data_IF_268170824940
#
_entry.id   IF_268170824940
#
_cell.length_a   1.000
_cell.length_b   1.000
_cell.length_c   1.000
_cell.angle_alpha   90.00
_cell.angle_beta   90.00
_cell.angle_gamma   90.00
#
_symmetry.space_group_name_H-M   'P 1'
#
loop_
_entity.id
_entity.type
_entity.pdbx_description
1 polymer ?
#
# COMPACT_ATOMS: atom_id res chain seq x y z
N UNK A 1 -1.78 29.00 -17.98
CA UNK A 1 -1.24 28.08 -17.55
C UNK A 1 -1.08 27.48 -16.44
N UNK A 2 -1.68 26.86 -15.81
CA UNK A 2 -1.24 26.70 -14.37
C UNK A 2 0.60 25.65 -14.37
N UNK A 3 1.12 25.92 -13.05
CA UNK A 3 2.60 25.83 -13.12
C UNK A 3 2.27 24.55 -11.85
N UNK A 4 2.60 23.01 -13.03
CA UNK A 4 2.45 21.83 -12.05
C UNK A 4 3.37 21.86 -10.97
N UNK A 5 2.67 20.94 -9.74
CA UNK A 5 3.29 20.73 -8.53
C UNK A 5 4.29 20.23 -8.67
N UNK A 6 5.05 20.65 -7.19
CA UNK A 6 6.37 19.83 -7.34
C UNK A 6 5.71 18.57 -6.26
N UNK A 7 6.63 17.37 -5.86
CA UNK A 7 6.54 16.73 -5.87
C UNK A 7 7.60 16.07 -5.01
N UNK A 8 7.42 15.63 -4.18
CA UNK A 8 9.04 15.23 -2.96
C UNK A 8 8.52 13.23 -2.24
N UNK A 9 9.83 13.30 -2.67
CA UNK A 9 9.95 11.52 -1.84
C UNK A 9 9.90 11.79 -0.47
N UNK A 10 9.28 11.10 0.68
CA UNK A 10 9.31 11.08 1.92
C UNK A 10 9.83 9.68 2.91
N UNK A 11 10.29 10.16 3.53
CA UNK A 11 11.08 8.44 4.44
C UNK A 11 11.11 9.15 5.77
N UNK A 12 10.60 7.39 6.41
CA UNK A 12 10.48 7.67 7.83
C UNK A 12 11.77 7.65 8.47
N UNK A 13 11.99 8.79 9.47
CA UNK A 13 13.23 8.81 9.99
C UNK A 13 13.30 7.94 11.02
N UNK A 14 14.87 7.23 11.06
CA UNK A 14 14.81 6.56 12.12
C UNK A 14 14.63 6.83 13.50
N UNK A 15 13.78 5.89 14.02
CA UNK A 15 13.95 5.93 15.33
C UNK A 15 15.04 5.10 15.95
N UNK A 16 16.10 6.06 17.20
CA UNK A 16 16.59 5.43 17.88
C UNK A 16 16.36 3.99 18.60
N UNK A 17 17.22 3.10 18.72
CA UNK A 17 17.35 1.69 19.31
C UNK A 17 15.80 1.06 18.19
N UNK A 18 15.49 1.12 17.45
CA UNK A 18 14.68 0.24 16.29
C UNK A 18 15.70 -0.17 15.52
N UNK A 19 15.09 -1.85 15.10
CA UNK A 19 15.93 -3.07 14.04
C UNK A 19 15.68 -2.17 12.63
N UNK A 20 15.15 -1.54 12.61
CA UNK A 20 14.98 -0.85 11.08
C UNK A 20 16.04 -0.79 9.96
N UNK A 21 16.03 -1.00 8.95
CA UNK A 21 17.44 -0.88 8.29
C UNK A 21 16.85 1.07 7.51
N UNK A 22 17.26 2.42 7.66
CA UNK A 22 17.02 2.87 7.34
C UNK A 22 17.73 3.81 5.41
N UNK A 23 16.93 4.35 5.02
CA UNK A 23 15.65 4.68 5.17
C UNK A 23 14.39 3.58 5.56
N UNK A 24 13.71 3.87 5.91
CA UNK A 24 12.68 2.68 6.30
C UNK A 24 11.52 3.17 5.15
N UNK A 25 11.47 2.21 4.41
CA UNK A 25 10.43 2.72 3.39
C UNK A 25 8.59 2.49 4.06
N UNK A 26 8.05 4.21 3.72
CA UNK A 26 6.67 3.86 3.88
C UNK A 26 5.96 3.76 2.68
N UNK A 27 4.20 3.73 3.62
CA UNK A 27 3.45 3.24 1.62
C UNK A 27 3.12 5.12 1.26
N UNK A 28 3.06 6.15 2.07
CA UNK A 28 2.85 7.14 1.95
C UNK A 28 3.61 8.19 1.67
N UNK A 29 4.89 8.10 0.91
CA UNK A 29 6.09 8.13 0.56
C UNK A 29 6.15 9.77 -0.85
N UNK A 30 5.54 9.88 -1.21
CA UNK A 30 4.78 11.00 -1.92
C UNK A 30 3.77 12.10 -1.08
N UNK A 31 4.60 13.66 -1.08
CA UNK A 31 3.93 14.42 -1.20
C UNK A 31 3.86 15.57 -2.00
N UNK A 32 2.90 16.06 -2.49
CA UNK A 32 2.46 17.49 -3.68
C UNK A 32 2.22 18.41 -2.75
N UNK A 33 3.19 19.61 -3.22
CA UNK A 33 3.26 20.70 -2.45
C UNK A 33 2.78 21.37 -3.85
N UNK A 34 1.51 22.05 -3.94
CA UNK A 34 1.18 23.30 -5.01
C UNK A 34 1.67 24.29 -5.13
N UNK A 35 2.38 25.09 -5.67
CA UNK A 35 2.55 26.31 -6.08
C UNK A 35 1.62 27.43 -6.03
N UNK A 36 0.90 27.25 -6.10
CA UNK A 36 -0.49 28.29 -5.82
C UNK A 36 -0.65 27.95 -4.72
N UNK A 37 0.19 27.85 -3.10
CA UNK A 37 0.22 27.93 -1.85
C UNK A 37 -1.38 27.31 -1.31
N UNK A 38 -2.29 26.72 -2.07
CA UNK A 38 -2.17 25.30 -1.48
C UNK A 38 -1.96 24.54 -0.54
N UNK A 39 -2.48 24.22 1.10
CA UNK A 39 -1.88 23.30 1.54
C UNK A 39 -1.51 21.71 1.01
N UNK A 40 -0.52 20.94 1.27
CA UNK A 40 0.24 19.87 0.94
C UNK A 40 -0.36 18.72 0.81
N UNK A 41 -0.32 18.11 0.11
CA UNK A 41 -1.09 16.60 0.55
C UNK A 41 -0.56 15.43 -0.20
N UNK A 42 -0.65 14.24 0.76
CA UNK A 42 -0.18 12.80 -0.18
C UNK A 42 -0.93 12.02 -1.20
N UNK A 43 -0.93 12.17 -2.55
CA UNK A 43 -1.37 11.24 -3.26
C UNK A 43 -2.33 9.91 -2.70
N UNK A 44 -3.34 9.32 -3.11
CA UNK A 44 -3.51 7.61 -2.64
C UNK A 44 -2.70 6.73 -3.49
N UNK A 45 -2.06 6.17 -2.56
CA UNK A 45 -1.21 5.13 -2.93
C UNK A 45 -1.66 4.21 -3.77
N UNK A 46 -2.80 3.88 -4.05
CA UNK A 46 -3.48 3.15 -5.08
C UNK A 46 -3.74 3.72 -6.48
N UNK A 47 -3.45 4.64 -6.94
CA UNK A 47 -3.21 5.32 -7.73
C UNK A 47 -2.38 6.70 -8.12
N UNK A 48 -1.77 6.84 -7.35
CA UNK A 48 -0.85 8.26 -6.76
C UNK A 48 -0.82 9.01 -8.21
N UNK A 49 -0.19 8.40 -9.46
CA UNK A 49 -0.74 9.16 -10.40
C UNK A 49 -1.59 9.79 -11.39
N UNK A 50 -2.50 8.63 -11.50
CA UNK A 50 -3.85 9.27 -11.47
C UNK A 50 -4.30 10.49 -10.50
N UNK A 51 -4.21 10.62 -9.11
CA UNK A 51 -4.84 11.49 -8.19
C UNK A 51 -3.86 12.63 -8.61
N UNK A 52 -2.61 12.53 -9.00
CA UNK A 52 -1.64 14.00 -9.25
C UNK A 52 -2.42 14.60 -10.84
N UNK A 53 -2.55 13.75 -11.74
CA UNK A 53 -2.96 14.34 -12.82
C UNK A 53 -4.70 14.95 -13.01
N UNK A 54 -5.00 14.53 -11.90
CA UNK A 54 -6.55 15.03 -11.51
C UNK A 54 -6.20 16.04 -10.69
N UNK A 55 -5.33 16.35 -10.20
CA UNK A 55 -5.47 17.57 -9.77
C UNK A 55 -4.73 18.62 -10.21
N UNK A 56 -4.02 18.02 -11.27
CA UNK A 56 -3.19 19.29 -12.32
C UNK A 56 -4.27 20.05 -13.25
N UNK A 57 -5.44 18.69 -13.74
CA UNK A 57 -6.29 19.90 -14.20
C UNK A 57 -7.70 20.14 -14.01
N UNK A 58 -7.74 20.18 -12.70
CA UNK A 58 -8.96 20.69 -11.58
C UNK A 58 -7.37 20.53 -10.45
N UNK A 59 -7.19 21.95 -9.82
CA UNK A 59 -6.40 22.10 -8.72
C UNK A 59 -7.65 22.47 -7.58
N UNK A 60 -8.14 21.69 -6.43
CA UNK A 60 -8.55 22.20 -5.35
C UNK A 60 -8.24 21.87 -4.50
N UNK A 61 -8.55 22.84 -3.74
CA UNK A 61 -8.04 22.18 -1.73
C UNK A 61 -8.54 20.66 -1.34
N UNK A 62 -8.14 20.01 -0.97
CA UNK A 62 -7.91 18.41 -0.58
C UNK A 62 -8.52 19.31 0.96
N UNK A 63 -9.94 18.44 1.04
CA UNK A 63 -9.95 18.39 2.48
C UNK A 63 -8.78 17.34 3.69
N UNK A 64 -8.55 17.45 4.68
CA UNK A 64 -7.81 16.55 5.39
C UNK A 64 -8.49 15.56 6.00
N UNK A 65 -9.73 16.01 6.29
CA UNK A 65 -10.20 14.56 7.06
C UNK A 65 -10.82 13.50 5.69
N UNK A 66 -10.94 14.07 4.13
CA UNK A 66 -11.60 13.21 3.32
C UNK A 66 -9.86 12.33 3.11
N UNK A 67 -9.24 13.20 2.40
CA UNK A 67 -7.70 12.78 2.18
C UNK A 67 -7.19 11.59 3.03
N UNK A 68 -7.01 11.95 3.94
CA UNK A 68 -6.73 10.89 5.22
C UNK A 68 -7.23 9.47 5.42
N UNK A 69 -8.44 9.65 5.14
CA UNK A 69 -9.47 8.18 5.12
C UNK A 69 -8.76 7.45 3.38
N UNK A 70 -9.18 8.93 2.50
CA UNK A 70 -8.19 7.89 1.21
C UNK A 70 -6.78 7.50 1.28
N UNK A 71 -5.85 8.05 2.18
CA UNK A 71 -4.81 7.89 2.05
C UNK A 71 -4.11 6.50 2.43
N UNK A 72 -4.93 5.69 4.12
CA UNK A 72 -4.66 4.72 4.69
C UNK A 72 -4.80 3.21 4.46
N UNK A 73 -3.94 2.67 3.27
CA UNK A 73 -3.61 1.98 2.72
C UNK A 73 -3.66 0.74 3.92
N UNK A 74 -3.06 0.23 4.76
CA UNK A 74 -2.87 -0.62 5.87
C UNK A 74 -4.90 -0.32 5.97
N UNK A 75 -5.21 0.32 7.04
CA UNK A 75 -6.10 0.03 7.24
C UNK A 75 -7.73 0.09 5.91
N UNK A 76 -6.74 0.16 4.98
CA UNK A 76 -8.32 -1.13 3.74
C UNK A 76 -7.53 -1.92 3.81
N UNK A 77 -6.45 -2.62 4.04
CA UNK A 77 -6.56 -4.18 3.97
C UNK A 77 -7.05 -4.99 4.44
N UNK A 78 -6.75 -4.14 6.12
CA UNK A 78 -7.49 -4.97 7.26
C UNK A 78 -8.80 -4.60 7.65
N UNK A 79 -9.52 -3.50 6.64
CA UNK A 79 -11.01 -3.65 6.96
C UNK A 79 -11.36 -4.50 5.73
N UNK A 80 -10.85 -4.86 4.59
CA UNK A 80 -11.17 -5.61 3.87
C UNK A 80 -10.59 -7.46 4.42
N UNK A 81 -9.65 -7.65 5.19
CA UNK A 81 -9.82 -8.58 6.19
C UNK A 81 -10.92 -9.23 7.06
N UNK A 82 -11.36 -8.17 7.53
CA UNK A 82 -12.37 -8.29 8.27
C UNK A 82 -13.77 -8.67 7.62
N UNK A 83 -13.80 -8.23 6.46
CA UNK A 83 -15.25 -8.43 5.53
C UNK A 83 -15.18 -9.40 4.65
N UNK A 84 -13.85 -9.85 4.25
CA UNK A 84 -13.62 -11.47 3.74
C UNK A 84 -13.86 -12.11 4.74
N UNK A 85 -13.71 -11.99 6.41
CA UNK A 85 -14.04 -12.93 7.40
C UNK A 85 -15.38 -12.48 8.10
N UNK A 86 -16.25 -11.70 7.37
CA UNK A 86 -17.71 -11.74 7.56
C UNK A 86 -18.33 -10.35 8.63
N UNK A 87 -16.81 -10.10 8.99
CA UNK A 87 -17.23 -8.83 9.65
C UNK A 87 -17.41 -7.36 9.28
N UNK A 88 -17.73 -6.35 9.52
CA UNK A 88 -17.87 -5.06 8.70
C UNK A 88 -16.79 -4.42 9.37
N UNK A 89 -16.24 -3.62 8.67
CA UNK A 89 -15.19 -2.71 8.97
C UNK A 89 -14.82 -2.02 7.72
N UNK A 90 -14.70 -0.36 8.49
CA UNK A 90 -13.85 0.90 7.83
C UNK A 90 -12.50 0.90 7.96
N UNK A 91 -11.58 1.55 6.86
CA UNK A 91 -10.58 2.08 7.58
C UNK A 91 -10.81 3.49 8.73
N UNK A 92 -9.85 3.52 9.74
CA UNK A 92 -10.02 4.64 10.05
C UNK A 92 -9.03 5.69 9.32
N UNK A 93 -9.28 7.63 9.63
CA UNK A 93 -8.29 8.21 8.60
C UNK A 93 -6.90 8.00 9.18
N UNK A 94 -6.26 8.14 8.19
CA UNK A 94 -4.67 7.74 8.04
C UNK A 94 -4.32 9.10 9.42
N UNK A 95 -2.91 7.85 9.66
CA UNK A 95 -2.37 9.27 10.82
C UNK A 95 -0.59 8.65 10.83
N UNK A 96 0.34 9.83 11.04
CA UNK A 96 1.48 9.62 10.87
C UNK A 96 2.00 8.31 11.34
N UNK A 97 1.81 7.91 12.68
CA UNK A 97 2.16 6.56 13.14
C UNK A 97 1.77 5.57 12.69
N UNK A 98 0.88 5.19 11.63
CA UNK A 98 1.18 4.23 10.70
C UNK A 98 1.91 3.87 9.95
N UNK A 99 2.83 5.08 9.65
CA UNK A 99 3.93 4.74 8.75
C UNK A 99 5.17 4.02 9.90
N UNK A 100 5.34 4.13 10.88
CA UNK A 100 6.66 3.56 12.04
C UNK A 100 7.44 2.54 11.24
N UNK A 101 8.72 3.03 11.35
CA UNK A 101 9.54 2.60 10.56
C UNK A 101 9.34 0.61 10.87
N UNK A 102 8.58 -0.04 11.63
CA UNK A 102 8.37 -0.89 11.58
C UNK A 102 7.15 -2.13 11.41
N UNK A 103 6.07 -0.63 10.39
CA UNK A 103 4.84 -1.10 10.22
C UNK A 103 4.39 -2.09 9.78
N UNK A 104 5.29 -2.80 8.39
CA UNK A 104 5.05 -4.21 7.48
C UNK A 104 5.40 -5.12 8.85
N UNK A 105 5.90 -5.17 9.20
CA UNK A 105 6.04 -6.44 10.55
C UNK A 105 5.35 -6.33 11.47
N UNK A 106 4.83 -5.02 11.93
CA UNK A 106 3.84 -5.02 12.80
C UNK A 106 1.94 -4.84 12.09
N UNK A 107 1.59 -4.58 11.25
CA UNK A 107 0.70 -4.85 9.92
C UNK A 107 0.94 -6.79 9.88
N UNK A 108 1.83 -6.84 10.13
CA UNK A 108 1.60 -8.48 9.46
C UNK A 108 1.06 -9.76 10.75
N UNK A 109 2.00 -9.58 11.76
CA UNK A 109 1.77 -10.00 12.93
C UNK A 109 0.25 -10.32 13.80
N UNK A 110 -0.49 -9.51 13.28
CA UNK A 110 -1.76 -9.69 13.57
C UNK A 110 -2.81 -10.94 12.61
N UNK A 111 -2.98 -10.55 11.33
CA UNK A 111 -3.87 -10.77 10.33
C UNK A 111 -2.64 -12.18 9.61
N UNK A 112 -1.50 -12.35 9.64
CA UNK A 112 -1.06 -13.37 9.20
C UNK A 112 0.71 -13.91 9.82
N UNK A 113 0.12 -13.85 11.78
CA UNK A 113 1.49 -14.03 12.09
C UNK A 113 2.59 -14.75 12.02
N UNK A 114 2.37 -16.26 10.95
CA UNK A 114 2.61 -17.59 10.42
C UNK A 114 3.72 -17.03 9.05
N UNK A 115 3.31 -15.87 7.92
CA UNK A 115 3.95 -15.62 6.98
C UNK A 115 5.39 -15.64 7.18
N UNK A 116 5.86 -16.05 5.89
CA UNK A 116 6.88 -15.54 5.63
C UNK A 116 6.95 -14.69 4.36
N UNK A 117 7.81 -13.26 4.74
CA UNK A 117 7.84 -12.07 3.56
C UNK A 117 8.89 -12.49 2.72
N UNK A 118 8.81 -12.38 1.46
CA UNK A 118 9.73 -12.53 0.26
C UNK A 118 9.79 -11.21 -0.83
N UNK A 119 10.25 -10.95 -1.19
CA UNK A 119 10.25 -10.19 -2.72
C UNK A 119 9.76 -11.71 -3.76
N UNK A 120 8.64 -10.88 -4.17
CA UNK A 120 8.03 -11.81 -5.88
C UNK A 120 9.11 -11.65 -7.28
N UNK A 121 9.46 -11.83 -8.19
CA UNK A 121 9.86 -11.45 -9.45
C UNK A 121 8.84 -10.52 -10.01
N UNK A 122 7.74 -11.40 -10.39
CA UNK A 122 6.20 -10.78 -11.40
C UNK A 122 5.07 -11.39 -10.16
N UNK A 123 3.87 -10.78 -11.34
CA UNK A 123 2.55 -11.02 -10.88
C UNK A 123 2.11 -13.03 -10.87
N UNK A 124 2.64 -13.47 -11.59
CA UNK A 124 2.41 -14.70 -11.94
C UNK A 124 3.05 -15.54 -10.50
N UNK A 125 4.29 -14.86 -10.42
CA UNK A 125 4.84 -15.61 -8.92
C UNK A 125 3.63 -15.39 -7.73
N UNK A 126 3.46 -14.51 -7.65
CA UNK A 126 2.48 -13.60 -6.53
C UNK A 126 1.20 -14.64 -6.78
N UNK A 127 0.31 -14.88 -7.71
CA UNK A 127 -0.79 -15.85 -8.11
C UNK A 127 -0.74 -16.98 -7.51
N UNK A 128 0.05 -17.78 -7.89
CA UNK A 128 1.05 -19.07 -7.88
C UNK A 128 1.22 -19.49 -6.69
N UNK A 129 1.93 -18.09 -5.95
CA UNK A 129 1.93 -18.43 -4.35
C UNK A 129 0.77 -18.24 -3.43
N UNK A 130 -0.39 -17.56 -4.16
CA UNK A 130 -1.74 -17.34 -3.42
C UNK A 130 -2.46 -18.72 -3.56
N UNK A 131 -2.17 -19.22 -5.00
CA UNK A 131 -2.83 -20.49 -4.90
C UNK A 131 -2.48 -22.18 -4.06
N UNK A 132 -1.20 -22.28 -3.80
CA UNK A 132 -0.42 -23.04 -3.33
C UNK A 132 -0.58 -23.87 -1.82
N UNK A 133 -0.91 -22.80 -1.14
CA UNK A 133 -1.23 -22.99 0.29
C UNK A 133 -3.12 -23.75 0.60
N UNK A 134 -3.72 -23.49 -0.43
CA UNK A 134 -4.87 -23.70 -0.30
C UNK A 134 -5.75 -22.24 0.01
N UNK A 135 -7.43 -21.76 0.72
CA UNK A 135 -7.90 -21.33 0.80
C UNK A 135 -7.33 -20.57 2.27
N UNK A 136 -7.64 -19.16 1.80
CA UNK A 136 -6.56 -18.26 2.32
C UNK A 136 -6.76 -17.13 2.00
N UNK A 137 -5.67 -16.09 2.98
CA UNK A 137 -5.30 -14.90 3.02
C UNK A 137 -4.07 -13.92 2.72
N UNK A 138 -3.53 -13.74 2.29
CA UNK A 138 -2.18 -12.98 1.89
C UNK A 138 -2.21 -11.28 1.99
N UNK A 139 -0.86 -10.96 2.18
CA UNK A 139 -0.70 -9.16 1.94
C UNK A 139 0.26 -9.08 0.96
N UNK A 140 -0.06 -8.38 -0.10
CA UNK A 140 1.07 -7.98 -0.74
C UNK A 140 1.19 -6.66 -0.64
N UNK A 141 2.83 -6.34 -0.85
CA UNK A 141 3.09 -4.58 -0.50
C UNK A 141 3.79 -4.69 -2.52
N UNK A 142 3.26 -3.60 -2.96
CA UNK A 142 3.92 -2.81 -3.83
C UNK A 142 4.51 -1.79 -3.89
N UNK A 143 5.74 -1.54 -4.19
CA UNK A 143 6.70 -0.85 -3.74
C UNK A 143 7.00 -0.31 -5.12
N UNK A 144 6.84 0.97 -5.55
CA UNK A 144 7.13 1.91 -6.75
C UNK A 144 8.19 2.90 -6.49
N UNK A 145 8.77 2.99 -7.64
CA UNK A 145 10.12 3.99 -8.02
C UNK A 145 9.98 4.98 -9.15
N UNK A 146 10.81 6.03 -8.95
CA UNK A 146 10.58 6.91 -10.02
C UNK A 146 12.23 7.31 -10.34
N UNK A 147 12.75 7.39 -11.04
CA UNK A 147 13.86 8.31 -11.32
C UNK A 147 14.74 7.08 -10.73
N UNK A 148 14.99 6.10 -9.59
CA UNK A 148 15.83 5.67 -9.05
C UNK A 148 15.43 5.36 -7.50
N UNK A 149 14.43 6.09 -7.34
CA UNK A 149 14.15 6.59 -6.08
C UNK A 149 12.69 5.75 -5.71
N UNK A 150 12.15 4.96 -4.58
CA UNK A 150 11.29 4.78 -4.26
C UNK A 150 10.29 6.03 -3.67
N UNK A 151 8.95 5.44 -4.58
CA UNK A 151 8.01 7.18 -4.89
C UNK A 151 6.81 6.17 -3.93
N UNK A 152 6.48 5.81 -3.88
CA UNK A 152 5.02 5.06 -3.19
C UNK A 152 4.99 3.59 -3.00
N UNK A 153 4.53 3.61 -1.63
CA UNK A 153 4.16 1.33 -1.36
C UNK A 153 2.63 1.50 -1.76
N UNK A 154 1.88 0.47 -2.13
CA UNK A 154 0.60 0.37 -2.24
C UNK A 154 0.44 -0.91 -1.57
N UNK A 155 -0.52 -1.58 -0.93
CA UNK A 155 -0.79 -2.63 -0.46
C UNK A 155 -2.53 -3.00 -1.49
N UNK A 156 -2.23 -4.15 -1.27
CA UNK A 156 -3.66 -5.43 -1.90
C UNK A 156 -3.39 -6.70 -1.01
N UNK A 157 -4.85 -6.92 -1.30
CA UNK A 157 -5.15 -7.78 -0.69
C UNK A 157 -5.72 -9.22 -1.31
N UNK A 158 -4.87 -10.40 -1.02
CA UNK A 158 -4.59 -11.79 -2.01
C UNK A 158 -5.66 -12.58 -1.19
N UNK A 159 -6.88 -13.06 -2.06
CA UNK A 159 -7.52 -14.17 -1.48
C UNK A 159 -7.86 -14.92 -2.10
N UNK A 160 -7.58 -16.28 -1.94
CA UNK A 160 -7.96 -17.75 -2.08
C UNK A 160 -9.03 -18.50 -1.56
N UNK A 161 -9.95 -18.46 -2.58
CA UNK A 161 -11.31 -19.30 -2.44
C UNK A 161 -11.13 -20.49 -3.42
N UNK A 162 -10.62 -21.82 -2.63
CA UNK A 162 -11.25 -23.12 -3.15
C UNK A 162 -10.32 -23.39 -4.17
N UNK A 163 -9.50 -22.73 -4.46
CA UNK A 163 -8.28 -22.57 -5.45
C UNK A 163 -8.42 -21.43 -7.00
N UNK A 164 -9.55 -20.68 -6.65
CA UNK A 164 -9.58 -19.04 -7.27
C UNK A 164 -8.76 -18.02 -6.71
N UNK A 165 -7.84 -17.55 -7.44
CA UNK A 165 -7.32 -16.76 -6.72
C UNK A 165 -7.61 -14.82 -7.04
N UNK A 166 -8.02 -14.12 -6.21
CA UNK A 166 -8.17 -12.96 -6.42
C UNK A 166 -7.80 -12.13 -5.59
N UNK A 167 -7.03 -10.86 -6.57
CA UNK A 167 -5.92 -9.71 -6.03
C UNK A 167 -7.14 -8.65 -5.64
N UNK A 168 -7.11 -7.87 -4.87
CA UNK A 168 -8.15 -6.61 -4.31
C UNK A 168 -7.36 -5.67 -3.92
N UNK A 169 -7.61 -4.31 -4.34
CA UNK A 169 -7.48 -3.57 -4.31
C UNK A 169 -8.34 -2.57 -3.19
N UNK A 170 -8.04 -2.68 -1.98
CA UNK A 170 -9.02 -2.44 -0.74
C UNK A 170 -8.94 -0.58 -1.05
N UNK A 171 -8.16 0.17 -0.70
CA UNK A 171 -8.47 1.21 -1.06
C UNK A 171 -9.43 2.02 -2.05
N UNK A 172 -8.43 1.36 -2.99
CA UNK A 172 -9.59 1.76 -4.59
C UNK A 172 -10.80 0.70 -4.69
N UNK A 173 -11.33 -0.08 -4.12
CA UNK A 173 -12.69 -0.61 -3.51
C UNK A 173 -12.60 -1.23 -5.08
N UNK A 174 -11.81 -2.02 -5.48
CA UNK A 174 -11.87 -2.87 -7.03
C UNK A 174 -10.97 -4.01 -7.20
N UNK A 175 -10.54 -4.95 -8.10
CA UNK A 175 -9.73 -5.46 -8.63
C UNK A 175 -8.07 -4.75 -8.70
N UNK A 176 -7.30 -5.30 -8.11
CA UNK A 176 -5.91 -4.90 -8.33
C UNK A 176 -5.43 -4.69 -9.38
N UNK A 177 -5.10 -3.36 -9.44
CA UNK A 177 -4.23 -3.17 -10.92
C UNK A 177 -2.69 -4.04 -10.89
N UNK A 178 -2.52 -4.94 -11.73
CA UNK A 178 -1.21 -5.91 -11.50
C UNK A 178 0.11 -4.66 -12.65
N UNK A 179 0.64 -3.82 -11.59
CA UNK A 179 1.67 -2.94 -12.00
C UNK A 179 3.06 -3.57 -12.65
N UNK A 180 3.16 -3.24 -14.08
CA UNK A 180 4.43 -4.13 -13.97
C UNK A 180 5.34 -2.65 -14.67
N UNK A 181 5.22 -0.74 -14.49
CA UNK A 181 5.69 0.00 -14.43
C UNK A 181 6.09 0.81 -13.66
N UNK A 182 7.13 0.79 -13.26
CA UNK A 182 8.16 1.89 -12.35
C UNK A 182 7.63 1.03 -11.04
N UNK A 183 7.67 -0.39 -11.19
CA UNK A 183 7.99 -1.09 -9.81
C UNK A 183 8.93 -1.37 -9.34
N UNK A 184 9.30 -1.07 -8.26
CA UNK A 184 10.89 -1.61 -7.97
C UNK A 184 10.94 -2.95 -7.19
N UNK A 185 9.91 -3.23 -6.66
CA UNK A 185 9.65 -4.72 -6.34
C UNK A 185 8.02 -4.99 -5.40
N UNK A 186 8.18 -6.03 -5.82
CA UNK A 186 6.50 -6.87 -5.09
C UNK A 186 6.80 -7.51 -4.03
N UNK A 187 6.76 -7.28 -2.34
CA UNK A 187 6.76 -8.09 -1.65
C UNK A 187 5.73 -9.14 -1.40
N UNK A 188 5.59 -10.32 -1.18
CA UNK A 188 4.38 -10.99 -0.54
C UNK A 188 4.30 -11.87 1.08
N UNK A 189 3.57 -11.83 1.80
CA UNK A 189 3.53 -12.28 2.82
C UNK A 189 2.84 -13.67 3.01
N UNK A 190 3.92 -14.15 2.49
CA UNK A 190 3.23 -16.18 1.78
C UNK A 190 2.83 -16.74 3.29
N UNK A 191 1.73 -17.33 3.15
CA UNK A 191 1.06 -18.35 4.32
C UNK A 191 1.86 -20.08 3.72
N UNK A 192 2.44 -20.95 4.60
CA UNK A 192 3.29 -21.96 4.39
C UNK A 192 1.57 -22.88 4.48
N UNK A 193 1.72 -23.87 2.70
CA UNK A 193 1.04 -25.00 3.34
C UNK A 193 1.19 -25.92 5.08
N UNK A 194 0.21 -26.25 5.59
CA UNK A 194 0.97 -27.22 6.89
C UNK A 194 1.78 -28.59 5.69
N UNK A 195 2.58 -28.67 7.04
CA UNK A 195 3.69 -29.90 6.40
C UNK A 195 2.65 -30.86 6.43
N UNK A 196 3.08 -31.68 5.43
CA UNK A 196 2.58 -33.14 4.88
C UNK A 196 2.72 -34.80 6.20
#
# INVERSE_FOLDING_TARGET
>A
MLSPPWVFGVAALPVPGSRSVPPAPVLTSLVCVPKNGMTPFHPVTGGPWGDLADFESEPRHRDLAVQSRRTNARGAVVAAHAWVGGAPAAALPWHPSHEAPTWWEDFLRRPLPTAQVGPCADWDTVIRAVHEPGPGTTGVWVRRELYGVEATGHLLYAHNKNGRVALLGPQTQRLALLETENVREVMFARILPPPA
#
